data_IF_998398193570
#
_entry.id   IF_998398193570
#
_cell.length_a   1.000
_cell.length_b   1.000
_cell.length_c   1.000
_cell.angle_alpha   90.00
_cell.angle_beta   90.00
_cell.angle_gamma   90.00
#
_symmetry.space_group_name_H-M   'P 1'
#
loop_
_entity.id
_entity.type
_entity.pdbx_description
1 polymer ?
#
# COMPACT_ATOMS: atom_id res chain seq x y z
N UNK A 1 -20.68 -14.91 51.41
CA UNK A 1 -19.65 -14.07 50.64
C UNK A 1 -18.94 -14.82 49.89
N UNK A 2 -19.42 -14.58 48.52
CA UNK A 2 -19.28 -15.18 47.27
C UNK A 2 -18.06 -14.76 46.27
N UNK A 3 -17.21 -14.99 46.24
CA UNK A 3 -15.96 -14.76 44.94
C UNK A 3 -16.84 -14.79 43.80
N UNK A 4 -16.68 -13.51 42.79
CA UNK A 4 -17.33 -13.47 41.93
C UNK A 4 -15.78 -14.28 41.15
N UNK A 5 -15.86 -15.33 40.32
CA UNK A 5 -14.92 -15.58 39.41
C UNK A 5 -14.26 -14.32 38.74
N UNK A 6 -13.02 -13.76 39.01
CA UNK A 6 -12.83 -12.53 37.82
C UNK A 6 -12.32 -13.58 36.63
N UNK A 7 -13.00 -13.15 35.66
CA UNK A 7 -12.49 -13.44 34.31
C UNK A 7 -11.32 -13.13 33.73
N UNK A 8 -10.49 -13.65 33.95
CA UNK A 8 -9.24 -13.65 33.49
C UNK A 8 -9.38 -13.38 32.12
N UNK A 9 -8.80 -11.79 32.50
CA UNK A 9 -8.67 -10.53 31.01
C UNK A 9 -7.49 -10.94 30.72
N UNK A 10 -6.82 -12.15 30.35
CA UNK A 10 -5.55 -12.60 29.43
C UNK A 10 -5.90 -11.60 27.89
N UNK A 11 -5.38 -10.46 28.27
CA UNK A 11 -4.67 -9.79 26.85
C UNK A 11 -3.95 -10.92 26.14
N UNK A 12 -4.93 -11.29 24.66
CA UNK A 12 -4.50 -11.70 23.68
C UNK A 12 -2.46 -11.66 23.68
N UNK A 13 -1.60 -12.00 23.33
CA UNK A 13 -0.48 -12.05 23.20
C UNK A 13 -0.14 -11.04 21.88
N UNK A 14 0.62 -10.53 21.68
CA UNK A 14 0.63 -9.49 20.77
C UNK A 14 0.69 -10.40 19.39
N UNK A 15 -0.19 -10.38 18.58
CA UNK A 15 -0.01 -10.73 16.72
C UNK A 15 1.48 -10.38 15.98
N UNK A 16 2.57 -11.18 16.65
CA UNK A 16 4.25 -10.99 16.05
C UNK A 16 4.16 -10.73 14.82
N UNK A 17 3.37 -11.95 14.07
CA UNK A 17 3.16 -11.87 12.49
C UNK A 17 2.77 -10.86 12.00
N UNK A 18 1.75 -9.98 12.68
CA UNK A 18 0.74 -8.83 12.02
C UNK A 18 1.43 -7.96 12.10
N UNK A 19 2.22 -7.68 13.39
CA UNK A 19 3.17 -6.47 13.80
C UNK A 19 4.51 -6.46 12.38
N UNK A 20 5.64 -7.84 12.66
CA UNK A 20 6.13 -7.89 11.17
C UNK A 20 5.63 -7.61 10.15
N UNK A 21 4.67 -7.75 9.17
CA UNK A 21 4.02 -7.65 8.06
C UNK A 21 3.60 -5.58 8.33
N UNK A 22 3.10 -5.11 9.15
CA UNK A 22 2.99 -4.11 9.44
C UNK A 22 4.32 -2.91 8.87
N UNK A 23 5.20 -3.59 10.09
CA UNK A 23 6.87 -2.98 9.91
C UNK A 23 7.40 -3.47 8.54
N UNK A 24 7.21 -4.40 7.82
CA UNK A 24 7.63 -4.45 6.44
C UNK A 24 6.86 -3.82 5.14
N UNK A 25 4.99 -3.34 5.55
CA UNK A 25 4.29 -2.01 4.86
C UNK A 25 4.89 -1.02 4.98
N UNK A 26 5.49 -0.51 6.66
CA UNK A 26 6.04 0.74 6.82
C UNK A 26 7.11 1.30 6.35
N UNK A 27 8.22 0.17 5.92
CA UNK A 27 9.57 0.05 4.93
C UNK A 27 8.84 0.24 3.56
N UNK A 28 8.27 -0.69 3.30
CA UNK A 28 8.18 -0.19 2.04
C UNK A 28 7.31 1.26 1.59
N UNK A 29 6.34 1.80 2.24
CA UNK A 29 5.85 3.29 1.86
C UNK A 29 7.07 4.33 2.54
N UNK A 30 7.80 4.26 3.12
CA UNK A 30 8.96 5.17 4.17
C UNK A 30 10.43 5.12 2.70
N UNK A 31 10.21 4.04 1.98
CA UNK A 31 11.36 3.60 0.78
C UNK A 31 10.80 4.36 0.04
N UNK A 32 9.63 4.05 -0.68
CA UNK A 32 8.43 5.07 -2.11
C UNK A 32 8.83 6.33 -1.87
N UNK A 33 8.15 6.85 -0.54
CA UNK A 33 8.55 8.15 -0.43
C UNK A 33 9.75 9.09 -0.15
N UNK A 34 10.89 8.07 0.63
CA UNK A 34 12.03 8.82 0.43
C UNK A 34 12.37 8.93 -0.77
N UNK A 35 12.61 7.80 -1.63
CA UNK A 35 13.13 7.62 -2.77
C UNK A 35 13.04 8.48 -3.88
N UNK A 36 11.49 8.79 -3.99
CA UNK A 36 10.65 9.69 -5.22
C UNK A 36 11.36 11.16 -4.82
N UNK A 37 10.68 11.28 -3.44
CA UNK A 37 10.82 12.44 -2.89
C UNK A 37 12.21 12.95 -3.54
N UNK A 38 13.59 12.31 -3.04
CA UNK A 38 14.57 12.22 -3.13
C UNK A 38 14.79 12.35 -5.11
N UNK A 39 14.30 11.82 -5.74
CA UNK A 39 14.31 11.98 -7.41
C UNK A 39 13.63 13.44 -7.63
N UNK A 40 12.68 13.92 -6.74
CA UNK A 40 11.89 14.86 -6.97
C UNK A 40 13.51 15.97 -6.68
N UNK A 41 14.00 16.02 -6.31
CA UNK A 41 14.62 16.96 -5.86
C UNK A 41 15.99 17.03 -6.81
N UNK A 42 16.29 15.88 -7.12
CA UNK A 42 17.85 15.41 -7.50
C UNK A 42 17.58 15.61 -9.52
N UNK A 43 16.28 15.39 -9.57
CA UNK A 43 16.40 15.66 -11.26
C UNK A 43 15.29 17.28 -11.23
N UNK A 44 16.16 18.08 -11.25
CA UNK A 44 15.86 19.26 -11.65
C UNK A 44 15.90 19.57 -12.91
N UNK A 45 15.66 18.68 -13.87
CA UNK A 45 14.91 19.01 -15.40
C UNK A 45 13.52 18.37 -15.35
N UNK A 46 12.79 18.21 -14.35
CA UNK A 46 11.36 17.81 -14.11
C UNK A 46 10.60 19.06 -13.03
N UNK A 47 9.85 19.12 -13.60
CA UNK A 47 8.58 19.89 -12.69
C UNK A 47 8.09 19.43 -11.35
N UNK A 48 8.42 19.15 -10.33
CA UNK A 48 8.04 18.68 -8.95
C UNK A 48 6.43 18.73 -8.87
N UNK A 49 5.67 20.03 -9.31
CA UNK A 49 4.11 19.85 -9.69
C UNK A 49 3.39 19.62 -10.65
N UNK A 50 3.91 19.31 -11.43
CA UNK A 50 3.64 19.26 -13.29
C UNK A 50 4.15 18.13 -13.78
N UNK A 51 4.91 17.26 -13.23
CA UNK A 51 5.43 15.89 -13.75
C UNK A 51 5.06 14.90 -13.53
N UNK A 52 4.33 13.70 -13.55
CA UNK A 52 3.88 12.29 -12.58
C UNK A 52 5.02 11.82 -12.05
N UNK A 53 4.77 11.12 -11.01
CA UNK A 53 6.21 10.75 -10.39
C UNK A 53 6.67 9.28 -11.29
N UNK A 54 5.49 8.70 -12.19
CA UNK A 54 5.89 7.78 -13.07
C UNK A 54 7.26 8.04 -14.37
N UNK A 55 7.15 9.52 -14.60
CA UNK A 55 8.12 9.71 -15.84
C UNK A 55 9.68 9.67 -14.60
N UNK A 56 9.71 9.74 -13.01
CA UNK A 56 11.33 9.41 -12.68
C UNK A 56 11.63 8.33 -12.99
N UNK A 57 11.56 7.36 -12.96
CA UNK A 57 11.40 5.92 -13.88
C UNK A 57 12.42 5.93 -14.86
N UNK A 58 12.49 6.98 -15.67
CA UNK A 58 12.99 7.35 -17.00
C UNK A 58 14.32 7.88 -16.74
N UNK A 59 15.32 7.61 -17.17
CA UNK A 59 16.94 8.02 -16.70
C UNK A 59 17.09 8.08 -16.03
N UNK A 60 18.45 9.21 -15.24
CA UNK A 60 18.97 9.18 -14.01
C UNK A 60 18.23 8.85 -13.06
N UNK A 61 18.58 7.79 -12.02
CA UNK A 61 17.67 7.54 -10.83
C UNK A 61 17.11 6.62 -11.05
N UNK A 62 16.05 6.23 -12.44
CA UNK A 62 14.87 5.93 -12.88
C UNK A 62 15.12 3.94 -12.09
N UNK A 63 16.33 3.63 -11.97
CA UNK A 63 15.96 2.32 -11.11
C UNK A 63 15.58 2.01 -9.75
N UNK A 64 16.66 3.24 -9.22
CA UNK A 64 16.04 3.97 -7.82
C UNK A 64 14.07 3.54 -7.62
N UNK A 65 14.52 4.71 -8.01
CA UNK A 65 12.03 5.14 -8.09
C UNK A 65 12.04 3.51 -8.59
N UNK A 66 12.21 2.81 -9.40
CA UNK A 66 10.98 1.32 -9.83
C UNK A 66 11.53 0.66 -9.20
N UNK A 67 12.73 0.28 -8.17
CA UNK A 67 12.78 -0.38 -7.23
C UNK A 67 12.25 -0.06 -6.21
N UNK A 68 11.87 1.57 -5.61
CA UNK A 68 10.86 1.53 -4.60
C UNK A 68 9.14 1.55 -5.04
N UNK A 69 9.01 1.53 -6.04
CA UNK A 69 7.74 1.01 -6.92
C UNK A 69 7.42 -0.70 -6.52
N UNK A 70 8.33 -1.18 -6.36
CA UNK A 70 7.90 -2.44 -5.95
C UNK A 70 8.30 -2.84 -4.89
N UNK A 71 9.11 -2.40 -3.98
CA UNK A 71 9.13 -2.27 -2.72
C UNK A 71 7.70 -2.24 -2.22
N UNK A 72 6.85 -1.28 -2.59
CA UNK A 72 5.55 -0.46 -2.32
C UNK A 72 5.27 -1.80 -2.66
N UNK A 73 5.11 -2.34 -3.50
CA UNK A 73 3.95 -3.26 -3.90
C UNK A 73 3.92 -4.58 -2.73
N UNK A 74 5.50 -4.67 -2.31
CA UNK A 74 5.63 -6.04 -1.45
C UNK A 74 4.82 -5.18 -0.38
N UNK A 75 5.15 -4.06 0.37
CA UNK A 75 4.70 -2.85 1.20
C UNK A 75 2.98 -3.24 1.54
N UNK A 76 2.20 -2.78 -0.10
CA UNK A 76 1.05 -3.13 -0.11
C UNK A 76 0.09 -4.25 0.55
N UNK A 77 0.73 -5.63 -0.19
CA UNK A 77 0.61 -7.09 0.03
C UNK A 77 1.07 -7.70 1.34
N UNK A 78 2.04 -7.01 2.29
CA UNK A 78 1.80 -7.49 3.46
C UNK A 78 1.19 -6.65 4.65
N UNK A 79 0.86 -5.17 4.12
CA UNK A 79 -0.06 -4.49 4.58
C UNK A 79 -1.52 -5.34 4.89
N UNK A 80 -2.20 -5.77 3.44
CA UNK A 80 -3.55 -6.45 3.66
C UNK A 80 -2.90 -7.53 4.40
N UNK A 81 -2.31 -8.41 4.25
CA UNK A 81 -1.97 -9.75 5.16
C UNK A 81 -1.96 -9.76 6.71
N UNK A 82 -1.15 -8.36 6.78
CA UNK A 82 -1.13 -7.99 8.54
C UNK A 82 -2.17 -7.65 8.80
N UNK A 83 -3.29 -6.55 8.49
CA UNK A 83 -4.39 -6.46 8.46
C UNK A 83 -5.49 -7.52 8.65
N UNK A 84 -5.43 -8.40 7.93
CA UNK A 84 -6.51 -9.67 7.90
C UNK A 84 -5.91 -10.69 8.94
N UNK A 85 -4.91 -10.74 9.34
CA UNK A 85 -4.93 -11.14 10.44
C UNK A 85 -5.05 -10.82 11.96
N UNK A 86 -4.82 -9.62 11.82
CA UNK A 86 -4.84 -8.39 13.33
C UNK A 86 -6.08 -8.71 13.63
N UNK A 87 -7.60 -8.67 12.70
CA UNK A 87 -8.51 -8.22 13.05
C UNK A 87 -8.99 -9.72 13.81
N UNK A 88 -10.12 -9.22 14.34
CA UNK A 88 -11.33 -10.32 14.68
C UNK A 88 -11.65 -11.15 13.89
N UNK A 89 -12.23 -12.37 13.79
CA UNK A 89 -12.98 -12.98 13.31
C UNK A 89 -13.88 -12.81 12.61
N UNK A 90 -14.43 -11.58 13.44
CA UNK A 90 -15.72 -11.34 12.96
C UNK A 90 -15.93 -9.95 11.91
N UNK A 91 -14.61 -9.45 12.61
CA UNK A 91 -14.42 -8.34 11.45
C UNK A 91 -13.50 -8.50 10.33
N UNK A 92 -13.12 -9.88 10.39
CA UNK A 92 -11.93 -10.07 8.87
C UNK A 92 -12.76 -10.30 8.15
N UNK A 93 -12.10 -9.80 6.70
CA UNK A 93 -12.48 -9.98 5.71
C UNK A 93 -11.41 -9.89 4.33
N UNK A 94 -11.87 -10.90 3.39
CA UNK A 94 -10.53 -11.07 2.83
C UNK A 94 -10.67 -9.84 1.31
N UNK A 95 -11.63 -9.19 1.49
CA UNK A 95 -11.92 -8.29 0.33
C UNK A 95 -11.02 -7.09 0.38
N UNK A 96 -10.73 -6.30 1.15
CA UNK A 96 -9.25 -5.40 1.09
C UNK A 96 -7.97 -5.96 0.74
N UNK A 97 -7.68 -7.02 1.67
CA UNK A 97 -6.59 -8.22 1.14
C UNK A 97 -6.38 -8.13 -0.10
N UNK A 98 -7.57 -8.86 -1.09
CA UNK A 98 -7.56 -9.42 -2.21
C UNK A 98 -7.38 -8.14 -3.18
N UNK A 99 -8.03 -6.77 -2.63
CA UNK A 99 -7.53 -5.61 -3.27
C UNK A 99 -6.32 -4.83 -3.00
N UNK A 100 -5.72 -5.54 -2.44
CA UNK A 100 -4.09 -4.57 -1.81
C UNK A 100 -3.42 -5.41 -2.89
N UNK A 101 -3.76 -6.75 -2.82
CA UNK A 101 -2.99 -7.71 -4.03
C UNK A 101 -2.87 -7.54 -5.26
N UNK A 102 -3.95 -7.05 -5.65
CA UNK A 102 -4.03 -6.67 -7.48
C UNK A 102 -3.61 -5.41 -7.53
N UNK A 103 -3.86 -4.37 -6.46
CA UNK A 103 -2.97 -3.18 -6.80
C UNK A 103 -1.88 -3.20 -6.52
N UNK A 104 -1.14 -3.93 -5.72
CA UNK A 104 0.69 -4.26 -5.78
C UNK A 104 0.76 -5.11 -7.21
N UNK A 105 0.05 -6.15 -7.91
CA UNK A 105 0.49 -6.45 -9.11
C UNK A 105 0.03 -5.45 -10.21
N UNK A 106 -0.61 -4.47 -10.33
CA UNK A 106 -0.78 -3.48 -11.06
C UNK A 106 0.37 -2.59 -10.62
N UNK A 107 0.88 -2.43 -9.52
CA UNK A 107 1.78 -1.04 -9.59
C UNK A 107 3.25 -1.82 -9.78
N UNK A 108 3.10 -3.19 -9.79
CA UNK A 108 4.27 -3.98 -10.24
C UNK A 108 4.60 -3.81 -11.86
N UNK A 109 3.10 -4.11 -12.55
CA UNK A 109 3.30 -3.74 -14.11
C UNK A 109 3.37 -2.25 -14.11
N UNK A 110 2.72 -1.53 -13.28
CA UNK A 110 3.26 0.31 -13.95
C UNK A 110 4.93 0.79 -13.58
N UNK A 111 5.20 -0.33 -12.62
CA UNK A 111 6.60 -0.06 -12.71
C UNK A 111 7.66 -0.31 -13.35
N UNK A 112 7.08 -1.27 -14.33
CA UNK A 112 8.02 -2.16 -15.51
C UNK A 112 7.58 -1.59 -16.93
N UNK A 113 6.21 -1.49 -17.05
CA UNK A 113 5.46 -0.77 -17.91
C UNK A 113 6.06 0.66 -18.34
N UNK A 114 6.74 1.10 -19.21
CA UNK A 114 6.99 2.67 -19.45
C UNK A 114 5.68 3.39 -19.74
N UNK A 115 5.79 4.57 -19.32
CA UNK A 115 5.00 5.94 -19.70
C UNK A 115 5.27 6.44 -21.28
N UNK A 116 4.46 6.37 -21.74
CA UNK A 116 4.52 7.67 -23.17
C UNK A 116 4.68 9.17 -22.85
N UNK A 117 5.89 9.27 -23.34
CA UNK A 117 6.55 10.39 -23.67
C UNK A 117 5.65 11.56 -24.35
N UNK A 118 5.60 12.61 -24.00
CA UNK A 118 4.69 13.83 -24.65
C UNK A 118 5.46 14.21 -25.77
N UNK A 119 4.71 14.23 -26.78
CA UNK A 119 4.82 14.73 -28.30
C UNK A 119 5.83 13.19 -29.23
N UNK A 120 5.30 12.19 -28.71
CA UNK A 120 5.90 10.93 -29.40
C UNK A 120 4.32 9.97 -29.50
N UNK A 121 4.34 9.12 -30.31
CA UNK A 121 3.23 8.34 -30.34
C UNK A 121 2.63 7.46 -29.23
N UNK A 122 1.26 7.26 -29.31
CA UNK A 122 1.47 6.34 -27.92
C UNK A 122 1.29 5.11 -28.18
N UNK A 123 1.89 4.26 -27.59
CA UNK A 123 2.31 2.84 -27.33
C UNK A 123 1.64 1.85 -26.74
N UNK A 124 2.07 0.78 -26.81
CA UNK A 124 1.07 -0.52 -25.95
C UNK A 124 1.75 -0.29 -24.50
N UNK A 125 3.06 -0.29 -24.17
CA UNK A 125 3.72 0.23 -22.92
C UNK A 125 2.87 1.10 -22.42
N UNK A 126 3.01 2.02 -23.25
CA UNK A 126 2.25 3.75 -22.25
C UNK A 126 0.63 3.00 -21.76
N UNK A 127 -0.14 2.55 -22.58
CA UNK A 127 -1.61 2.30 -22.26
C UNK A 127 -1.46 0.92 -21.66
N UNK A 128 -0.18 0.27 -21.04
CA UNK A 128 -0.37 -1.04 -20.09
C UNK A 128 -0.24 0.03 -18.63
N UNK A 129 0.43 0.96 -19.03
CA UNK A 129 1.20 1.59 -17.94
C UNK A 129 -0.06 2.45 -17.11
N UNK A 130 -0.94 3.16 -17.93
CA UNK A 130 -1.88 4.41 -17.34
C UNK A 130 -2.35 3.26 -17.02
N UNK A 131 -2.92 1.97 -17.61
CA UNK A 131 -4.29 1.29 -16.99
C UNK A 131 -3.89 0.95 -15.98
N UNK A 132 -2.64 -0.09 -15.45
CA UNK A 132 -2.71 -0.39 -14.51
C UNK A 132 -2.23 0.15 -13.22
N UNK A 133 -1.65 1.62 -13.46
CA UNK A 133 -1.35 2.98 -12.72
C UNK A 133 -2.80 3.07 -12.01
N UNK A 134 -3.86 3.34 -12.60
CA UNK A 134 -5.36 3.54 -12.36
C UNK A 134 -6.01 2.58 -11.88
N UNK A 135 -5.85 1.13 -11.87
CA UNK A 135 -6.13 0.30 -11.36
C UNK A 135 -5.44 -0.06 -10.08
N UNK A 136 -4.27 0.44 -10.01
CA UNK A 136 -3.41 0.44 -8.86
C UNK A 136 -4.01 1.62 -7.53
N UNK A 137 -4.63 2.90 -7.72
CA UNK A 137 -4.79 3.82 -7.32
C UNK A 137 -6.44 3.37 -6.68
N UNK A 138 -7.26 2.57 -7.88
CA UNK A 138 -8.88 2.74 -7.42
C UNK A 138 -8.37 1.68 -6.36
N UNK A 139 -7.89 0.31 -6.79
CA UNK A 139 -7.74 -1.20 -5.78
C UNK A 139 -7.25 -0.77 -4.76
N UNK A 140 -6.16 0.18 -3.68
CA UNK A 140 -5.61 0.41 -2.76
C UNK A 140 -6.87 1.29 -1.98
N UNK A 141 -7.28 2.33 -3.22
CA UNK A 141 -8.17 3.96 -2.66
C UNK A 141 -9.59 2.73 -1.65
N UNK A 142 -10.09 1.58 -2.66
CA UNK A 142 -11.27 1.04 -2.22
C UNK A 142 -10.68 -0.02 -1.07
N UNK A 143 -9.52 -0.63 -1.26
CA UNK A 143 -8.98 -1.20 -0.28
C UNK A 143 -9.02 -0.92 1.22
N UNK A 144 -8.36 0.44 1.24
CA UNK A 144 -8.31 1.77 2.44
C UNK A 144 -9.42 1.82 3.10
N UNK A 145 -10.25 2.27 2.40
CA UNK A 145 -11.67 2.38 2.38
C UNK A 145 -12.97 1.14 3.11
N UNK A 146 -12.47 0.16 2.69
CA UNK A 146 -13.01 -1.10 3.12
C UNK A 146 -12.15 -1.58 4.38
N UNK A 147 -11.14 -1.53 4.56
CA UNK A 147 -10.50 -1.97 5.28
C UNK A 147 -10.58 -1.15 6.73
N UNK A 148 -10.61 0.29 6.35
CA UNK A 148 -11.48 1.49 7.33
C UNK A 148 -12.97 1.72 8.14
N UNK A 149 -13.79 0.53 7.41
CA UNK A 149 -15.04 0.40 7.55
C UNK A 149 -14.76 -0.96 8.62
N UNK A 150 -13.83 -2.26 7.88
CA UNK A 150 -13.81 -3.34 8.63
C UNK A 150 -13.55 -3.23 10.43
N UNK A 151 -12.47 -2.41 10.26
CA UNK A 151 -11.81 -1.38 11.55
C UNK A 151 -12.78 -1.36 12.56
N UNK A 152 -13.65 -0.60 12.32
CA UNK A 152 -14.99 -0.22 13.18
C UNK A 152 -15.76 -1.20 13.52
N UNK A 153 -15.65 -2.31 12.98
CA UNK A 153 -16.45 -3.41 13.54
C UNK A 153 -15.50 -4.54 14.35
N UNK A 154 -14.56 -4.43 14.67
CA UNK A 154 -13.45 -5.24 15.40
C UNK A 154 -13.59 -4.66 16.89
N UNK A 155 -14.10 -5.94 17.63
CA UNK A 155 -14.26 -5.58 19.00
C UNK A 155 -13.34 -5.41 19.93
N UNK A 156 -12.08 -5.56 18.91
CA UNK A 156 -11.06 -5.33 19.92
C UNK A 156 -10.63 -3.57 20.11
N UNK A 157 -10.99 -3.28 19.30
CA UNK A 157 -10.71 -2.01 18.74
C UNK A 157 -11.89 -1.16 19.56
N UNK A 158 -11.68 -0.48 20.70
CA UNK A 158 -12.54 0.93 21.50
C UNK A 158 -13.67 1.71 20.52
N UNK A 159 -14.54 1.30 20.22
CA UNK A 159 -15.44 2.16 19.66
C UNK A 159 -15.58 3.69 20.23
N UNK A 160 -15.07 4.34 18.76
CA UNK A 160 -14.53 6.18 18.67
C UNK A 160 -15.75 6.42 19.22
N UNK A 161 -15.76 7.04 20.41
CA UNK A 161 -16.66 8.12 20.77
C UNK A 161 -16.82 9.14 20.24
N UNK A 162 -17.69 9.34 19.38
CA UNK A 162 -17.59 10.51 18.25
C UNK A 162 -19.10 11.34 19.32
#
# INVERSE_FOLDING_TARGET
>A
MDRIPQADTAQPAPDTIAHALGVIALIGVATFAIACGAAQILRADYNVLGTPLSFYVLGPYGGMVKASYLLLAVGLVAFGIGWYHALARDARSAAPLLLFVLGAIALAVTAVEFTDVPGQPPTLHGFLHIVAAGTTFICVTVAMLLQSWRLRHDPRLPARVV
#
